data_IF_721701074136
#
_entry.id   IF_721701074136
#
_cell.length_a   1.000
_cell.length_b   1.000
_cell.length_c   1.000
_cell.angle_alpha   90.00
_cell.angle_beta   90.00
_cell.angle_gamma   90.00
#
_symmetry.space_group_name_H-M   'P 1'
#
loop_
_entity.id
_entity.type
_entity.pdbx_description
1 polymer ?
#
# COMPACT_ATOMS: atom_id res chain seq x y z
N UNK A 1 -13.61 -7.25 21.78
CA UNK A 1 -11.73 -6.90 21.85
C UNK A 1 -10.86 -8.04 21.56
N UNK A 2 -10.99 -8.82 22.56
CA UNK A 2 -9.97 -10.21 22.68
C UNK A 2 -10.27 -10.86 21.70
N UNK A 3 -11.08 -11.48 20.69
CA UNK A 3 -11.50 -12.25 19.14
C UNK A 3 -10.70 -11.57 18.45
N UNK A 4 -10.95 -10.09 18.28
CA UNK A 4 -10.34 -9.25 17.31
C UNK A 4 -8.44 -9.03 17.65
N UNK A 5 -7.81 -8.37 18.79
CA UNK A 5 -6.96 -8.90 18.75
C UNK A 5 -6.21 -10.37 18.52
N UNK A 6 -6.42 -11.28 18.95
CA UNK A 6 -6.48 -12.74 18.36
C UNK A 6 -6.42 -12.93 17.02
N UNK A 7 -7.53 -12.38 15.96
CA UNK A 7 -7.10 -12.25 14.76
C UNK A 7 -6.04 -11.70 14.40
N UNK A 8 -5.79 -10.42 14.99
CA UNK A 8 -4.71 -9.68 14.52
C UNK A 8 -3.08 -10.54 14.44
N UNK A 9 -3.04 -10.91 15.49
CA UNK A 9 -1.70 -11.81 15.69
C UNK A 9 -2.14 -12.90 14.81
N UNK A 10 -3.10 -13.99 14.61
CA UNK A 10 -3.34 -14.57 13.44
C UNK A 10 -2.48 -13.78 12.18
N UNK A 11 -3.06 -12.85 11.65
CA UNK A 11 -2.56 -12.05 10.88
C UNK A 11 -0.75 -12.00 10.83
N UNK A 12 -0.57 -11.63 11.92
CA UNK A 12 1.23 -11.60 12.35
C UNK A 12 1.58 -13.10 11.74
N UNK A 13 0.80 -14.10 12.39
CA UNK A 13 1.62 -15.42 12.32
C UNK A 13 1.35 -16.11 10.97
N UNK A 14 0.43 -15.64 9.96
CA UNK A 14 0.09 -15.85 8.26
C UNK A 14 1.29 -15.18 8.30
N UNK A 15 1.36 -14.09 7.94
CA UNK A 15 2.34 -13.35 6.96
C UNK A 15 4.04 -14.05 7.74
N UNK A 16 4.26 -14.19 8.90
CA UNK A 16 5.26 -14.56 9.49
C UNK A 16 5.85 -16.26 8.92
N UNK A 17 4.66 -17.04 8.54
CA UNK A 17 5.23 -17.97 7.95
C UNK A 17 4.75 -18.33 6.37
N UNK A 18 4.38 -16.77 5.72
CA UNK A 18 4.32 -16.77 4.36
C UNK A 18 5.82 -16.24 4.23
N UNK A 19 6.91 -15.23 4.96
CA UNK A 19 7.89 -14.33 4.62
C UNK A 19 9.08 -15.51 4.00
N UNK A 20 9.23 -16.23 4.35
CA UNK A 20 10.31 -17.00 3.90
C UNK A 20 10.21 -18.64 2.90
N UNK A 21 8.79 -18.73 2.64
CA UNK A 21 8.02 -19.22 1.48
C UNK A 21 8.24 -18.28 -0.11
N UNK A 22 7.63 -17.27 0.48
CA UNK A 22 7.88 -16.05 -0.72
C UNK A 22 8.92 -15.94 -1.05
N UNK A 23 9.91 -16.06 -0.19
CA UNK A 23 11.34 -15.66 -0.83
C UNK A 23 11.77 -14.76 -0.19
N UNK A 24 10.48 -13.87 0.53
CA UNK A 24 11.26 -12.63 1.29
C UNK A 24 12.25 -12.43 2.19
N UNK A 25 12.42 -13.39 2.88
CA UNK A 25 13.00 -13.90 3.95
C UNK A 25 13.55 -15.22 3.82
N UNK A 26 14.86 -15.30 3.03
CA UNK A 26 15.67 -16.57 2.84
C UNK A 26 15.92 -17.23 3.89
N UNK A 27 16.77 -16.27 4.96
CA UNK A 27 17.33 -16.77 6.01
C UNK A 27 16.61 -16.49 7.20
N UNK A 28 17.11 -17.10 8.20
CA UNK A 28 16.85 -16.80 9.99
C UNK A 28 16.90 -15.87 10.11
N UNK A 29 18.28 -14.89 10.09
CA UNK A 29 18.57 -13.47 10.49
C UNK A 29 17.38 -12.39 9.46
N UNK A 30 17.21 -12.81 8.16
CA UNK A 30 16.59 -11.80 7.45
C UNK A 30 15.55 -11.89 8.10
N UNK A 31 14.56 -12.82 8.01
CA UNK A 31 13.10 -13.23 8.98
C UNK A 31 13.31 -12.23 10.18
N UNK A 32 13.98 -12.24 10.95
CA UNK A 32 13.88 -11.72 12.10
C UNK A 32 13.97 -10.29 11.89
N UNK A 33 14.99 -9.78 10.67
CA UNK A 33 15.01 -8.58 10.20
C UNK A 33 13.48 -8.06 9.37
N UNK A 34 13.27 -8.48 8.57
CA UNK A 34 11.54 -7.90 8.46
C UNK A 34 10.75 -8.46 9.03
N UNK A 35 10.51 -9.11 10.46
CA UNK A 35 9.52 -9.91 11.17
C UNK A 35 8.35 -8.49 11.38
N UNK A 36 8.59 -7.12 11.15
CA UNK A 36 7.52 -6.17 11.27
C UNK A 36 6.51 -5.86 9.84
N UNK A 37 7.86 -6.76 8.66
CA UNK A 37 6.39 -6.88 7.38
C UNK A 37 5.40 -8.29 7.77
N UNK A 38 5.94 -8.79 8.51
CA UNK A 38 5.07 -9.72 8.79
C UNK A 38 3.37 -9.72 8.51
N UNK A 39 2.98 -8.63 9.67
CA UNK A 39 1.49 -8.37 9.85
C UNK A 39 0.76 -8.43 8.88
N UNK A 40 1.47 -6.74 8.05
CA UNK A 40 0.85 -6.26 6.56
C UNK A 40 0.64 -7.35 5.27
N UNK A 41 1.80 -8.47 5.23
CA UNK A 41 1.96 -9.85 4.71
C UNK A 41 1.00 -10.35 4.44
N UNK A 42 0.60 -10.91 6.04
CA UNK A 42 -0.71 -11.91 6.46
C UNK A 42 -1.53 -10.84 6.21
N UNK A 43 -1.85 -9.77 6.72
CA UNK A 43 -3.17 -8.91 6.21
C UNK A 43 -3.25 -9.13 4.81
N UNK A 44 -2.67 -8.80 3.59
CA UNK A 44 -2.71 -8.84 2.62
C UNK A 44 -2.90 -9.98 2.06
N UNK A 45 -2.30 -11.43 2.28
CA UNK A 45 -2.59 -12.91 1.99
C UNK A 45 -3.99 -13.12 2.42
N UNK A 46 -4.58 -12.69 3.66
CA UNK A 46 -5.69 -12.95 4.43
C UNK A 46 -6.76 -12.47 3.66
N UNK A 47 -6.81 -11.02 2.96
CA UNK A 47 -7.87 -10.61 1.98
C UNK A 47 -7.84 -10.79 0.64
N UNK A 48 -6.91 -11.19 0.12
CA UNK A 48 -6.17 -12.45 -1.28
C UNK A 48 -7.39 -13.19 -1.30
N UNK A 49 -7.24 -14.34 -0.14
CA UNK A 49 -7.50 -15.55 0.08
C UNK A 49 -8.85 -15.77 0.12
N UNK A 50 -9.25 -14.75 1.21
CA UNK A 50 -10.80 -14.38 1.40
C UNK A 50 -11.16 -13.79 0.27
N UNK A 51 -10.70 -12.57 -0.34
CA UNK A 51 -11.75 -11.70 -1.75
C UNK A 51 -11.82 -13.33 -2.83
N UNK A 52 -10.76 -14.15 -2.84
CA UNK A 52 -11.01 -14.80 -4.12
C UNK A 52 -11.95 -16.39 -3.78
N UNK A 53 -12.25 -16.42 -2.57
CA UNK A 53 -12.66 -17.51 -1.88
C UNK A 53 -14.68 -17.28 -1.80
N UNK A 54 -14.49 -16.02 -1.56
CA UNK A 54 -15.97 -15.55 -1.67
C UNK A 54 -16.50 -15.34 -3.14
N UNK A 55 -15.94 -15.27 -4.26
CA UNK A 55 -15.97 -15.37 -5.50
C UNK A 55 -16.42 -16.51 -5.91
N UNK A 56 -16.33 -17.84 -5.16
CA UNK A 56 -16.97 -19.08 -5.35
C UNK A 56 -17.87 -19.74 -4.32
N UNK A 57 -18.31 -18.78 -3.47
CA UNK A 57 -19.10 -19.13 -2.22
C UNK A 57 -18.39 -20.04 -1.10
N UNK A 58 -16.83 -19.91 -1.15
CA UNK A 58 -16.66 -20.30 0.13
C UNK A 58 -16.12 -19.56 1.27
N UNK A 59 -16.84 -19.61 2.24
CA UNK A 59 -17.06 -19.15 3.07
C UNK A 59 -15.38 -19.44 3.85
N UNK A 60 -14.87 -18.09 4.34
CA UNK A 60 -13.42 -17.79 5.40
C UNK A 60 -13.48 -17.11 6.37
N UNK A 61 -13.00 -18.06 7.56
CA UNK A 61 -13.00 -17.76 9.24
C UNK A 61 -11.99 -17.60 9.02
N UNK A 62 -11.96 -17.43 11.11
CA UNK A 62 -10.31 -17.50 11.32
C UNK A 62 -10.16 -18.74 11.34
N UNK A 63 -10.97 -19.97 11.59
CA UNK A 63 -10.40 -21.62 11.92
C UNK A 63 -9.60 -21.44 10.71
N UNK A 64 -10.15 -21.27 9.38
CA UNK A 64 -9.47 -21.41 7.98
C UNK A 64 -8.25 -20.85 7.94
N UNK A 65 -8.09 -19.82 8.06
CA UNK A 65 -6.81 -18.91 8.26
C UNK A 65 -6.02 -19.76 9.26
N UNK A 66 -6.58 -20.18 10.69
CA UNK A 66 -5.75 -20.61 11.05
C UNK A 66 -4.74 -22.09 10.68
N UNK A 67 -5.97 -22.28 10.09
CA UNK A 67 -5.31 -23.97 9.30
C UNK A 67 -4.69 -23.52 8.19
N UNK A 68 -4.72 -22.58 7.23
CA UNK A 68 -3.88 -22.45 6.16
C UNK A 68 -2.56 -21.81 6.82
N UNK A 69 -2.57 -21.45 8.11
CA UNK A 69 -1.63 -20.27 8.95
C UNK A 69 -0.47 -21.77 9.38
N UNK A 70 -1.15 -23.12 9.75
CA UNK A 70 -0.37 -24.13 10.43
C UNK A 70 0.20 -24.71 9.16
N UNK A 71 -0.63 -24.80 8.12
CA UNK A 71 -0.55 -25.14 6.67
C UNK A 71 1.31 -24.85 5.87
N UNK A 72 1.42 -23.44 6.39
CA UNK A 72 2.60 -22.65 5.43
C UNK A 72 3.35 -22.56 6.76
N UNK A 73 3.39 -22.52 8.09
CA UNK A 73 4.29 -22.73 9.18
C UNK A 73 4.68 -23.95 8.86
N UNK A 74 4.05 -25.24 8.55
CA UNK A 74 4.39 -26.67 8.29
C UNK A 74 5.91 -26.57 7.16
N UNK A 75 5.14 -25.99 6.34
CA UNK A 75 6.48 -25.77 4.75
C UNK A 75 7.12 -25.15 5.19
N UNK A 76 6.88 -24.57 5.63
CA UNK A 76 7.87 -23.37 5.90
C UNK A 76 9.55 -23.72 6.94
N UNK A 77 8.68 -24.56 7.88
CA UNK A 77 9.49 -25.58 8.52
C UNK A 77 10.54 -26.29 8.25
N UNK A 78 9.55 -27.32 7.46
CA UNK A 78 10.63 -28.53 6.59
C UNK A 78 11.44 -27.59 5.57
N UNK A 79 11.56 -26.90 5.00
CA UNK A 79 12.04 -26.03 4.29
C UNK A 79 13.70 -25.45 4.83
N UNK A 80 13.27 -25.20 6.03
CA UNK A 80 14.36 -24.63 7.14
C UNK A 80 15.19 -23.73 6.68
N UNK A 81 14.97 -22.64 6.49
CA UNK A 81 15.64 -21.21 6.28
C UNK A 81 17.08 -21.09 6.39
N UNK A 82 18.20 -21.29 5.35
CA UNK A 82 19.11 -21.43 5.61
C UNK A 82 20.07 -20.46 6.83
N UNK A 83 20.87 -21.65 7.09
CA UNK A 83 21.59 -20.40 8.34
C UNK A 83 22.70 -19.61 7.85
N UNK A 84 22.74 -19.88 6.55
CA UNK A 84 23.82 -18.63 6.50
C UNK A 84 23.81 -17.07 6.62
N UNK A 85 24.45 -16.43 7.90
CA UNK A 85 24.71 -15.19 8.06
C UNK A 85 24.90 -14.54 6.97
N UNK A 86 23.93 -13.53 6.58
CA UNK A 86 24.35 -12.84 5.49
C UNK A 86 25.36 -11.86 6.36
N UNK A 87 26.42 -11.77 5.79
CA UNK A 87 27.22 -10.69 5.61
C UNK A 87 26.85 -9.52 5.01
N UNK A 88 27.05 -8.26 6.05
CA UNK A 88 26.51 -7.37 5.23
C UNK A 88 24.72 -6.84 5.70
N UNK A 89 24.21 -7.52 6.51
CA UNK A 89 22.98 -7.18 7.54
C UNK A 89 23.94 -6.11 8.48
N UNK A 90 24.46 -4.97 7.94
CA UNK A 90 24.91 -3.95 8.69
C UNK A 90 23.39 -2.97 9.21
N UNK A 91 22.95 -3.61 9.87
CA UNK A 91 21.35 -3.02 11.08
C UNK A 91 22.12 -2.28 11.66
N UNK A 92 22.61 -0.96 11.22
CA UNK A 92 23.11 0.09 12.53
C UNK A 92 22.51 0.26 13.78
N UNK A 93 22.84 -0.78 14.47
CA UNK A 93 22.44 -0.70 15.79
C UNK A 93 22.11 0.71 16.40
N UNK A 94 20.90 0.97 17.09
CA UNK A 94 20.55 2.41 17.69
C UNK A 94 21.95 2.54 18.38
N UNK A 95 23.00 3.60 17.84
CA UNK A 95 24.39 3.81 18.52
C UNK A 95 24.28 5.28 18.70
N UNK A 96 24.55 5.93 19.89
CA UNK A 96 24.45 7.41 19.69
C UNK A 96 23.34 8.20 19.62
N UNK A 97 23.78 9.38 19.96
CA UNK A 97 22.62 10.53 19.80
C UNK A 97 21.21 10.45 19.05
N UNK A 98 21.86 10.03 17.35
CA UNK A 98 20.95 9.74 16.22
C UNK A 98 20.13 8.81 16.69
N UNK A 99 20.35 7.47 17.36
CA UNK A 99 19.47 6.21 17.12
C UNK A 99 18.77 6.36 18.54
N UNK A 100 19.15 7.28 19.43
CA UNK A 100 18.15 7.64 20.67
C UNK A 100 16.91 8.69 19.63
N UNK A 101 17.02 9.82 19.03
CA UNK A 101 16.18 10.38 18.57
C UNK A 101 15.76 9.80 17.48
N UNK A 102 16.00 8.95 16.74
CA UNK A 102 15.13 7.83 15.81
C UNK A 102 13.80 6.97 16.58
N UNK A 103 14.84 6.70 17.76
CA UNK A 103 13.65 5.65 18.61
C UNK A 103 12.31 6.34 19.17
N UNK A 104 12.68 7.53 19.62
CA UNK A 104 11.86 8.62 20.34
C UNK A 104 10.78 9.05 18.94
N UNK A 105 11.31 9.52 17.73
CA UNK A 105 10.43 9.55 17.08
C UNK A 105 9.69 8.51 16.29
N UNK A 106 10.22 7.46 16.93
CA UNK A 106 9.30 6.11 16.41
C UNK A 106 8.51 5.56 17.00
N UNK A 107 8.77 5.85 18.86
CA UNK A 107 7.61 6.07 19.66
C UNK A 107 6.73 6.82 19.92
N UNK A 108 7.02 8.30 19.23
CA UNK A 108 6.04 9.16 19.26
C UNK A 108 5.06 8.66 17.51
N UNK A 109 5.37 8.45 16.81
CA UNK A 109 4.36 7.95 15.51
C UNK A 109 3.52 6.60 15.97
N UNK A 110 4.30 6.00 17.11
CA UNK A 110 3.53 4.73 17.70
C UNK A 110 2.49 4.75 18.58
N UNK A 111 2.84 5.48 19.55
CA UNK A 111 1.76 6.42 20.26
C UNK A 111 0.74 7.27 19.62
N UNK A 112 0.87 8.33 18.64
CA UNK A 112 -0.37 8.61 17.61
C UNK A 112 -1.06 7.36 17.22
N UNK A 113 -0.57 6.55 16.29
CA UNK A 113 -1.01 5.90 15.71
C UNK A 113 -2.11 4.81 16.81
N UNK A 114 -1.63 4.30 18.10
CA UNK A 114 -2.18 3.67 19.13
C UNK A 114 -3.23 4.76 20.01
N UNK A 115 -3.21 5.87 19.72
CA UNK A 115 -4.06 6.89 20.52
C UNK A 115 -5.13 7.27 19.38
N UNK A 116 -5.02 7.05 18.05
CA UNK A 116 -6.33 7.25 17.18
C UNK A 116 -6.54 6.08 17.21
N UNK A 117 -5.90 4.77 17.36
CA UNK A 117 -6.58 3.31 17.09
C UNK A 117 -7.51 3.48 18.30
N UNK A 118 -7.15 3.75 19.52
CA UNK A 118 -8.06 3.89 20.57
C UNK A 118 -9.09 4.71 20.43
N UNK A 119 -8.77 5.72 19.85
CA UNK A 119 -10.55 6.79 19.51
C UNK A 119 -11.61 6.21 18.42
N UNK A 120 -10.66 5.34 17.47
CA UNK A 120 -11.64 4.79 16.95
C UNK A 120 -12.60 3.13 17.62
N UNK A 121 -12.28 2.94 18.58
CA UNK A 121 -13.47 2.34 19.25
C UNK A 121 -14.56 2.08 19.70
N UNK A 122 -14.93 4.02 19.72
CA UNK A 122 -15.89 4.38 19.96
C UNK A 122 -16.53 4.87 18.79
N UNK A 123 -15.97 4.83 18.09
CA UNK A 123 -16.56 5.78 16.13
C UNK A 123 -17.60 5.20 15.52
N UNK A 124 -18.29 5.87 15.95
CA UNK A 124 -19.79 4.84 15.00
C UNK A 124 -19.74 5.07 13.02
N UNK A 125 -20.27 4.26 12.58
CA UNK A 125 -19.79 4.10 11.23
C UNK A 125 -20.82 5.42 10.30
N UNK A 126 -20.62 6.21 9.97
CA UNK A 126 -21.31 7.66 9.75
C UNK A 126 -20.94 8.15 8.47
N UNK A 127 -20.11 7.71 7.73
CA UNK A 127 -19.53 8.46 6.55
C UNK A 127 -19.45 7.11 5.35
N UNK A 128 -20.63 8.14 3.74
CA UNK A 128 -21.03 7.08 3.04
C UNK A 128 -20.70 6.01 2.36
N UNK A 129 -19.44 6.17 2.53
CA UNK A 129 -19.18 4.97 1.38
C UNK A 129 -18.41 4.01 2.22
N UNK A 130 -18.55 4.60 3.91
CA UNK A 130 -17.87 3.89 5.15
C UNK A 130 -19.22 2.56 4.93
N UNK A 131 -20.18 2.82 5.60
CA UNK A 131 -21.44 2.40 5.78
C UNK A 131 -22.14 1.71 4.72
N UNK A 132 -22.19 2.52 3.54
CA UNK A 132 -22.99 2.46 2.47
C UNK A 132 -22.74 1.25 1.41
N UNK A 133 -21.61 1.17 1.10
CA UNK A 133 -20.58 0.45 0.39
C UNK A 133 -19.43 -0.55 0.93
N UNK A 134 -18.60 -0.92 1.74
CA UNK A 134 -17.69 -0.97 2.44
C UNK A 134 -18.16 -2.22 3.29
N UNK A 135 -18.33 -1.69 4.46
CA UNK A 135 -19.56 -2.42 5.66
C UNK A 135 -20.71 -3.20 5.12
N UNK A 136 -21.45 -2.66 4.11
CA UNK A 136 -22.84 -3.00 3.43
C UNK A 136 -22.22 -4.19 2.78
N UNK A 137 -21.17 -4.44 2.21
CA UNK A 137 -20.35 -5.44 1.42
C UNK A 137 -19.84 -6.35 2.18
N UNK A 138 -19.13 -6.09 3.07
CA UNK A 138 -18.65 -6.58 4.45
C UNK A 138 -19.54 -7.59 4.99
N UNK A 139 -20.84 -7.17 5.40
CA UNK A 139 -21.62 -7.36 6.14
C UNK A 139 -22.44 -8.66 5.18
N UNK A 140 -22.45 -8.49 3.72
CA UNK A 140 -23.42 -9.41 2.86
C UNK A 140 -22.20 -10.64 3.01
N UNK A 141 -20.90 -10.61 2.55
CA UNK A 141 -20.12 -11.40 2.69
C UNK A 141 -20.01 -12.59 4.22
N UNK A 142 -20.30 -11.75 5.21
CA UNK A 142 -20.42 -12.53 6.87
C UNK A 142 -21.52 -13.10 6.66
N UNK A 143 -22.61 -12.91 6.06
CA UNK A 143 -24.02 -12.95 6.30
C UNK A 143 -24.25 -14.28 5.33
N UNK A 144 -23.81 -14.24 3.73
CA UNK A 144 -24.22 -15.24 3.08
C UNK A 144 -23.05 -16.02 2.93
N UNK A 145 -22.03 -15.78 3.13
CA UNK A 145 -20.64 -16.48 2.96
C UNK A 145 -19.98 -16.42 1.82
N UNK A 146 -20.25 -16.10 0.88
CA UNK A 146 -19.87 -15.52 -0.70
C UNK A 146 -20.32 -14.11 -0.73
N UNK A 147 -19.86 -14.19 -2.38
CA UNK A 147 -20.21 -12.96 -3.24
C UNK A 147 -21.35 -12.86 -3.73
N UNK A 148 -22.59 -13.32 -2.63
CA UNK A 148 -24.13 -13.18 -3.17
C UNK A 148 -24.79 -12.42 -4.22
N UNK A 149 -25.04 -12.97 -5.60
CA UNK A 149 -25.10 -12.02 -6.63
C UNK A 149 -26.20 -10.92 -6.70
N UNK A 150 -27.60 -11.35 -5.66
CA UNK A 150 -28.54 -9.80 -5.84
C UNK A 150 -27.92 -8.97 -5.07
N UNK A 151 -26.54 -9.22 -4.30
CA UNK A 151 -26.24 -7.78 -3.61
C UNK A 151 -24.92 -7.49 -4.62
N UNK A 152 -24.16 -8.15 -4.89
CA UNK A 152 -22.64 -7.78 -5.81
C UNK A 152 -22.97 -7.63 -7.09
N UNK A 153 -23.91 -8.05 -7.91
CA UNK A 153 -23.71 -7.50 -9.09
C UNK A 153 -24.84 -6.65 -9.06
N UNK A 154 -26.06 -6.01 -8.17
CA UNK A 154 -26.60 -4.79 -8.07
C UNK A 154 -26.96 -3.65 -7.39
N UNK A 155 -26.02 -4.38 -6.24
CA UNK A 155 -26.07 -3.24 -5.32
C UNK A 155 -24.69 -1.82 -5.67
N UNK A 156 -25.15 -1.02 -6.01
CA UNK A 156 -24.04 0.55 -6.66
C UNK A 156 -22.87 0.58 -5.40
N UNK A 157 -21.37 0.46 -5.39
CA UNK A 157 -21.03 0.66 -7.09
C UNK A 157 -20.27 -1.21 -6.99
N UNK A 158 -21.09 -1.79 -8.23
CA UNK A 158 -20.76 -3.02 -8.33
C UNK A 158 -19.08 -3.09 -8.79
N UNK A 159 -18.43 -2.14 -9.35
CA UNK A 159 -17.09 -2.35 -9.83
C UNK A 159 -16.21 -2.48 -8.67
N UNK A 160 -16.20 -2.35 -7.35
CA UNK A 160 -15.29 -2.41 -6.45
C UNK A 160 -15.05 -3.63 -6.02
N UNK A 161 -13.76 -4.08 -5.74
CA UNK A 161 -13.46 -5.52 -5.97
C UNK A 161 -13.57 -5.87 -4.39
N UNK A 162 -13.30 -7.26 -4.11
CA UNK A 162 -13.42 -7.71 -2.63
C UNK A 162 -12.78 -7.79 -1.38
N UNK A 163 -11.33 -6.90 -1.93
CA UNK A 163 -10.45 -7.29 -0.73
C UNK A 163 -10.75 -6.46 0.51
N UNK A 164 -11.13 -5.30 0.07
CA UNK A 164 -11.29 -4.79 1.66
C UNK A 164 -12.79 -5.37 2.15
N UNK A 165 -14.00 -5.26 1.84
CA UNK A 165 -14.67 -5.86 2.23
C UNK A 165 -14.63 -7.19 2.57
N UNK A 166 -13.58 -8.03 2.14
CA UNK A 166 -13.57 -9.09 2.78
C UNK A 166 -12.66 -9.28 4.47
N UNK A 167 -11.74 -8.61 4.26
CA UNK A 167 -10.71 -8.47 5.57
C UNK A 167 -11.81 -7.93 6.39
N UNK A 168 -13.15 -7.20 6.39
CA UNK A 168 -14.00 -6.65 7.29
C UNK A 168 -15.43 -7.83 7.29
N UNK A 169 -15.50 -8.72 6.98
CA UNK A 169 -16.17 -10.11 6.83
C UNK A 169 -15.36 -11.13 7.66
N UNK A 170 -14.06 -11.22 7.76
CA UNK A 170 -13.31 -11.92 8.34
C UNK A 170 -13.24 -11.35 10.00
N UNK A 171 -13.45 -10.21 10.24
CA UNK A 171 -13.35 -9.17 11.79
C UNK A 171 -14.89 -9.93 11.86
N UNK A 172 -16.03 -9.22 11.21
CA UNK A 172 -17.28 -9.79 12.27
C UNK A 172 -17.17 -11.30 11.76
N UNK A 173 -16.75 -12.39 11.49
CA UNK A 173 -16.59 -13.75 11.80
C UNK A 173 -15.96 -14.16 12.73
N UNK A 174 -14.98 -13.11 13.33
CA UNK A 174 -14.22 -13.53 14.41
C UNK A 174 -14.76 -12.91 15.23
N UNK A 175 -15.49 -11.46 15.91
CA UNK A 175 -16.46 -11.08 16.64
C UNK A 175 -17.61 -12.17 16.36
N UNK A 176 -17.99 -12.79 15.68
CA UNK A 176 -19.42 -13.50 15.82
C UNK A 176 -20.90 -12.11 15.34
N UNK A 177 -20.63 -11.40 15.22
CA UNK A 177 -21.35 -10.31 14.82
C UNK A 177 -20.92 -9.38 14.12
N UNK A 178 -22.15 -8.50 13.20
CA UNK A 178 -21.21 -7.47 12.56
C UNK A 178 -21.15 -6.29 13.80
N UNK A 179 -20.46 -5.50 13.73
CA UNK A 179 -19.79 -4.37 14.87
C UNK A 179 -19.45 -2.60 13.92
N UNK A 180 -20.19 -2.36 13.75
CA UNK A 180 -19.33 -1.00 12.84
C UNK A 180 -18.18 0.25 13.62
N UNK A 181 -18.34 -0.42 14.78
CA UNK A 181 -17.31 0.03 15.35
C UNK A 181 -16.20 0.02 15.46
N UNK A 182 -15.81 -1.68 15.86
CA UNK A 182 -14.71 -2.29 15.56
C UNK A 182 -14.06 -2.49 14.72
N UNK A 183 -14.60 -2.43 13.51
CA UNK A 183 -14.17 -2.62 11.84
C UNK A 183 -13.23 -1.33 11.59
N UNK A 184 -13.10 0.00 12.58
CA UNK A 184 -12.11 1.13 12.06
C UNK A 184 -11.24 0.39 13.37
N UNK A 185 -11.26 0.06 14.20
CA UNK A 185 -9.91 -0.74 15.08
C UNK A 185 -8.87 -1.59 13.96
N UNK A 186 -9.46 -2.44 13.06
CA UNK A 186 -8.78 -3.25 11.87
C UNK A 186 -8.13 -2.16 11.35
N UNK A 187 -8.80 -0.68 10.95
CA UNK A 187 -8.01 0.51 10.11
C UNK A 187 -6.73 0.83 10.96
N UNK A 188 -6.79 1.17 12.27
CA UNK A 188 -5.76 1.47 13.13
C UNK A 188 -4.52 0.90 13.35
N UNK A 189 -4.57 -0.60 13.48
CA UNK A 189 -3.87 -1.50 13.30
C UNK A 189 -3.24 -2.10 12.17
N UNK A 190 -3.55 -1.69 11.22
CA UNK A 190 -3.50 -1.48 9.84
C UNK A 190 -2.45 -0.26 9.61
N UNK A 191 -2.71 0.81 9.66
CA UNK A 191 -1.89 1.88 10.71
C UNK A 191 -0.11 1.84 11.31
N UNK A 192 -0.66 1.00 12.20
CA UNK A 192 0.39 0.57 12.64
C UNK A 192 1.15 -0.32 12.24
N UNK A 193 0.89 -1.54 11.56
CA UNK A 193 1.75 -2.24 10.70
C UNK A 193 2.11 -2.12 9.63
N UNK A 194 1.33 -0.85 8.85
CA UNK A 194 2.10 0.14 7.49
C UNK A 194 3.50 0.60 7.89
N UNK A 195 3.40 1.24 9.22
CA UNK A 195 4.44 2.41 10.17
C UNK A 195 5.53 1.09 10.48
N UNK A 196 5.46 0.17 10.88
CA UNK A 196 6.24 -1.10 11.15
C UNK A 196 7.01 -1.81 9.79
N UNK A 197 6.06 -1.51 9.65
CA UNK A 197 6.55 -2.86 7.49
C UNK A 197 7.53 -1.37 6.46
N UNK A 198 6.94 0.19 6.33
CA UNK A 198 7.65 0.77 5.88
C UNK A 198 9.14 1.37 6.60
N UNK A 199 9.15 1.53 7.69
CA UNK A 199 10.64 1.63 8.46
C UNK A 199 11.67 0.44 8.45
N UNK A 200 10.73 -1.02 8.31
CA UNK A 200 11.47 -1.96 8.32
C UNK A 200 11.91 -2.09 7.03
N UNK A 201 11.30 -1.71 5.82
CA UNK A 201 12.11 -1.61 4.40
C UNK A 201 12.91 -0.18 4.54
N UNK A 202 12.80 0.65 5.03
CA UNK A 202 13.53 1.68 4.86
C UNK A 202 14.76 1.72 5.39
N UNK A 203 15.12 1.36 6.40
CA UNK A 203 16.09 0.99 7.87
C UNK A 203 17.31 0.24 7.04
N UNK A 204 17.07 -0.86 6.09
CA UNK A 204 17.84 -1.24 5.40
C UNK A 204 18.51 -0.83 4.56
N UNK A 205 18.65 0.59 4.29
CA UNK A 205 18.90 1.34 3.01
C UNK A 205 19.58 3.00 3.54
N UNK A 206 18.47 3.41 4.22
CA UNK A 206 18.88 4.90 4.69
C UNK A 206 19.01 4.69 6.06
N UNK A 207 19.73 5.98 6.77
CA UNK A 207 19.99 6.14 7.83
C UNK A 207 18.26 6.07 8.86
N UNK A 208 18.35 5.20 9.80
CA UNK A 208 17.22 4.89 10.75
C UNK A 208 16.60 6.50 11.24
N UNK A 209 17.59 7.53 11.10
CA UNK A 209 16.75 8.87 11.88
C UNK A 209 15.72 9.27 10.74
N UNK A 210 16.38 9.38 9.33
CA UNK A 210 15.65 9.57 8.11
C UNK A 210 14.24 8.94 8.03
N UNK A 211 15.03 7.29 7.98
CA UNK A 211 13.50 6.39 8.45
C UNK A 211 12.30 6.90 8.99
N UNK A 212 12.93 7.16 10.46
CA UNK A 212 11.80 7.42 11.41
C UNK A 212 11.23 8.69 11.10
N UNK A 213 11.89 9.67 10.58
CA UNK A 213 11.12 10.65 10.29
C UNK A 213 10.00 10.55 8.98
N UNK A 214 10.48 10.08 8.05
CA UNK A 214 9.62 9.97 7.00
C UNK A 214 8.48 8.99 7.25
N UNK A 215 8.36 7.86 8.37
CA UNK A 215 7.31 7.10 8.69
C UNK A 215 6.37 8.59 9.23
N UNK A 216 7.33 9.10 10.88
CA UNK A 216 6.53 10.00 11.38
C UNK A 216 5.56 11.11 10.62
N UNK A 217 6.51 11.34 9.80
CA UNK A 217 5.69 12.37 8.51
C UNK A 217 4.47 12.50 7.96
N UNK A 218 4.55 10.78 7.42
CA UNK A 218 3.20 10.16 7.03
C UNK A 218 2.41 9.89 7.96
N UNK A 219 2.13 9.19 8.81
CA UNK A 219 1.56 8.67 9.76
C UNK A 219 0.79 10.64 10.75
N UNK A 220 1.64 11.13 10.50
CA UNK A 220 1.02 12.29 11.34
C UNK A 220 0.39 13.39 10.38
N UNK A 221 0.59 12.73 9.09
CA UNK A 221 -0.79 13.76 8.34
C UNK A 221 -1.91 14.06 7.92
N UNK A 222 -2.58 15.31 8.79
CA UNK A 222 -4.07 15.40 8.90
C UNK A 222 -4.69 14.48 8.15
N UNK A 223 -4.68 14.73 6.76
CA UNK A 223 -5.21 13.66 5.57
C UNK A 223 -5.17 12.23 6.04
N UNK A 224 -4.09 11.54 6.15
CA UNK A 224 -3.75 10.69 6.49
C UNK A 224 -4.29 9.61 7.31
N UNK A 225 -4.41 10.69 9.10
CA UNK A 225 -5.19 10.75 10.33
C UNK A 225 -7.32 10.21 10.06
N UNK A 226 -6.96 11.79 9.36
CA UNK A 226 -8.72 11.41 9.03
C UNK A 226 -8.95 10.31 8.32
N UNK A 227 -8.06 9.96 6.94
CA UNK A 227 -9.20 8.88 6.33
C UNK A 227 -8.84 7.71 7.06
N UNK A 228 -7.98 7.35 7.59
CA UNK A 228 -7.89 6.20 8.40
C UNK A 228 -8.96 5.74 9.36
N UNK A 229 -9.25 7.28 9.98
CA UNK A 229 -10.58 7.49 10.53
C UNK A 229 -12.13 7.04 9.76
N UNK A 230 -12.16 6.90 8.53
CA UNK A 230 -12.84 6.97 8.12
C UNK A 230 -13.19 5.25 7.79
N UNK A 231 -14.29 4.53 7.38
CA UNK A 231 -14.41 2.93 6.97
C UNK A 231 -14.10 3.08 5.27
N UNK A 232 -13.67 3.90 4.96
CA UNK A 232 -12.96 4.10 3.50
C UNK A 232 -11.64 3.01 3.20
N UNK A 233 -11.55 2.68 1.83
CA UNK A 233 -10.46 1.66 1.59
C UNK A 233 -9.59 2.83 0.81
N UNK A 234 -9.39 3.65 0.56
CA UNK A 234 -8.62 4.49 0.02
C UNK A 234 -7.10 4.32 1.07
N UNK A 235 -6.73 4.29 2.11
CA UNK A 235 -6.20 4.19 3.40
C UNK A 235 -5.81 2.59 3.11
N UNK A 236 -6.05 1.88 2.98
CA UNK A 236 -6.16 0.68 3.16
C UNK A 236 -5.18 0.44 1.39
N UNK A 237 -5.89 1.35 0.25
CA UNK A 237 -5.32 1.17 -0.88
C UNK A 237 -3.54 1.67 -0.99
N UNK A 238 -3.88 2.76 -0.51
CA UNK A 238 -2.62 3.73 0.03
C UNK A 238 -1.55 2.78 0.58
N UNK A 239 -1.82 1.79 1.60
CA UNK A 239 -0.34 1.61 2.05
C UNK A 239 -0.17 0.21 1.19
N UNK A 240 -0.89 -0.64 0.56
CA UNK A 240 -0.49 -1.17 -0.36
C UNK A 240 0.41 -0.58 -1.14
N UNK A 241 -0.50 -0.01 -2.14
CA UNK A 241 0.65 1.03 -3.17
C UNK A 241 2.17 1.26 -2.84
N UNK A 242 1.91 1.80 -1.31
CA UNK A 242 3.06 2.70 -0.91
C UNK A 242 4.27 1.65 -0.51
N UNK A 243 3.93 0.17 0.04
CA UNK A 243 4.70 -0.62 0.23
C UNK A 243 5.15 -1.81 -1.20
N UNK A 244 4.40 -1.29 -2.02
CA UNK A 244 4.44 -2.18 -3.30
C UNK A 244 5.50 -1.48 -4.46
N UNK A 245 5.10 -0.21 -4.26
CA UNK A 245 6.35 0.63 -5.04
C UNK A 245 7.51 0.93 -4.18
N UNK A 246 7.83 0.60 -2.68
CA UNK A 246 8.86 1.25 -1.75
C UNK A 246 9.78 -0.52 -2.23
N UNK A 247 8.90 -1.88 -2.24
CA UNK A 247 9.88 -3.14 -2.42
C UNK A 247 10.14 -3.20 -4.40
N UNK A 248 9.62 -2.29 -4.79
CA UNK A 248 9.66 -2.48 -6.33
C UNK A 248 10.87 -1.21 -6.64
N UNK A 249 10.97 -0.17 -6.17
CA UNK A 249 11.88 0.58 -6.08
C UNK A 249 13.54 0.22 -5.80
N UNK A 250 13.08 -0.19 -4.55
CA UNK A 250 14.55 -0.91 -4.01
C UNK A 250 14.32 -2.23 -4.95
N UNK A 251 14.00 -3.32 -5.37
CA UNK A 251 14.30 -4.55 -6.03
C UNK A 251 15.06 -4.02 -7.53
N UNK A 252 14.66 -2.21 -8.62
CA UNK A 252 15.02 -2.14 -9.16
C UNK A 252 16.55 -1.47 -9.07
N UNK A 253 17.08 -0.99 -7.46
CA UNK A 253 17.88 0.08 -7.53
C UNK A 253 19.33 -1.33 -6.74
N UNK A 254 19.01 -2.21 -5.63
CA UNK A 254 19.88 -3.23 -5.32
C UNK A 254 19.65 -4.24 -5.76
N UNK A 255 18.85 -4.72 -6.83
CA UNK A 255 18.88 -6.19 -7.19
C UNK A 255 18.33 -7.13 -6.16
N UNK A 256 17.84 -6.45 -4.79
CA UNK A 256 17.30 -7.54 -3.71
C UNK A 256 15.82 -8.48 -4.48
N UNK A 257 16.41 -9.36 -5.21
CA UNK A 257 15.72 -10.29 -5.34
C UNK A 257 14.38 -10.57 -4.53
N UNK A 258 14.45 -10.40 -3.32
CA UNK A 258 13.40 -10.95 -2.23
C UNK A 258 12.51 -10.20 -2.12
N UNK A 259 12.73 -8.67 -2.65
CA UNK A 259 11.17 -7.58 -2.37
C UNK A 259 10.34 -7.65 -3.41
N UNK A 260 11.13 -8.29 -4.92
CA UNK A 260 10.14 -8.85 -5.79
C UNK A 260 8.47 -9.13 -5.22
N UNK A 261 8.60 -10.44 -5.19
CA UNK A 261 7.55 -11.00 -4.47
C UNK A 261 6.43 -10.15 -3.98
N UNK A 262 7.46 -9.86 -2.81
CA UNK A 262 6.88 -8.34 -2.02
C UNK A 262 5.81 -7.32 -3.15
N UNK A 263 6.51 -7.10 -3.96
CA UNK A 263 6.35 -5.80 -4.78
C UNK A 263 4.89 -6.21 -5.36
N UNK A 264 5.06 -7.85 -6.04
CA UNK A 264 3.69 -8.40 -6.51
C UNK A 264 2.76 -8.42 -5.37
N UNK A 265 3.06 -8.99 -4.31
CA UNK A 265 1.93 -9.18 -3.49
C UNK A 265 0.91 -7.64 -3.17
N UNK A 266 2.03 -7.05 -2.85
CA UNK A 266 1.13 -5.93 -2.08
C UNK A 266 0.47 -4.61 -3.51
N UNK A 267 1.11 -4.88 -4.47
CA UNK A 267 0.57 -4.47 -5.80
C UNK A 267 -0.70 -4.93 -5.91
N UNK A 268 -0.86 -6.65 -6.18
CA UNK A 268 -1.78 -7.28 -6.42
C UNK A 268 -2.95 -7.44 -5.54
N UNK A 269 -2.51 -6.73 -3.97
CA UNK A 269 -3.47 -6.70 -3.20
C UNK A 269 -4.67 -4.88 -3.35
N UNK A 270 -3.08 -4.45 -3.66
CA UNK A 270 -4.20 -2.43 -4.40
C UNK A 270 -5.01 -2.86 -5.59
N UNK A 271 -5.37 -4.12 -6.61
CA UNK A 271 -5.76 -4.02 -7.43
C UNK A 271 -6.96 -4.72 -7.03
N UNK A 272 -7.06 -5.72 -6.23
CA UNK A 272 -8.17 -5.84 -5.14
C UNK A 272 -9.13 -5.37 -4.25
N UNK A 273 -8.41 -4.33 -3.94
CA UNK A 273 -8.75 -3.19 -2.77
C UNK A 273 -9.77 -2.15 -3.61
N UNK A 274 -9.64 -1.58 -4.46
CA UNK A 274 -10.19 -0.69 -5.50
C UNK A 274 -10.04 -0.78 -7.02
N UNK A 275 -10.87 0.00 -8.03
CA UNK A 275 -10.17 0.01 -9.46
C UNK A 275 -9.21 0.98 -9.33
N UNK A 276 -8.97 2.07 -8.83
CA UNK A 276 -7.44 2.41 -8.87
C UNK A 276 -6.55 2.11 -8.27
N UNK A 277 -6.73 0.87 -7.62
CA UNK A 277 -5.87 -0.02 -7.69
C UNK A 277 -4.82 -0.64 -9.15
N UNK A 278 -5.80 -0.67 -9.69
CA UNK A 278 -5.07 -1.20 -11.10
C UNK A 278 -4.37 -0.27 -11.72
N UNK A 279 -5.07 0.90 -11.53
CA UNK A 279 -4.00 2.22 -11.87
C UNK A 279 -2.40 2.51 -11.40
N UNK A 280 -2.71 2.31 -10.08
CA UNK A 280 -1.20 2.81 -8.99
C UNK A 280 -0.12 1.33 -9.79
N UNK A 281 -0.74 0.57 -9.78
CA UNK A 281 0.17 -0.91 -9.99
C UNK A 281 0.39 -0.97 -11.37
N UNK A 282 -0.60 -0.78 -12.37
CA UNK A 282 -0.01 -0.23 -13.95
C UNK A 282 0.98 0.42 -13.93
N UNK A 283 0.47 1.51 -13.50
CA UNK A 283 1.76 2.75 -13.76
C UNK A 283 3.39 2.42 -12.90
N UNK A 284 2.62 1.40 -11.86
CA UNK A 284 4.59 1.32 -11.25
C UNK A 284 5.16 0.16 -12.50
N UNK A 285 4.07 -0.42 -13.00
CA UNK A 285 5.18 -1.51 -13.65
C UNK A 285 5.82 -0.76 -15.12
N UNK A 286 4.78 -0.19 -15.43
CA UNK A 286 5.08 0.84 -16.70
C UNK A 286 6.22 1.65 -16.17
N UNK A 287 6.73 2.48 -15.28
CA UNK A 287 7.65 3.02 -14.91
C UNK A 287 8.60 2.34 -14.79
N UNK A 288 8.61 0.62 -14.02
CA UNK A 288 9.71 -0.25 -13.88
C UNK A 288 10.01 -0.92 -15.07
N UNK A 289 9.41 -0.88 -16.23
CA UNK A 289 9.87 -1.40 -17.81
C UNK A 289 10.40 -0.15 -18.15
N UNK A 290 10.09 1.33 -18.53
CA UNK A 290 11.14 2.34 -18.73
C UNK A 290 12.29 2.17 -18.04
N UNK A 291 11.75 2.22 -16.60
CA UNK A 291 13.43 2.85 -16.01
C UNK A 291 14.59 1.69 -15.88
N UNK A 292 14.06 0.17 -15.93
CA UNK A 292 14.66 -0.36 -15.57
C UNK A 292 15.91 -1.58 -16.76
N UNK A 293 15.63 -1.19 -17.75
CA UNK A 293 16.14 -1.69 -19.20
C UNK A 293 15.89 -3.16 -18.94
N UNK A 294 16.49 -3.54 -20.31
CA UNK A 294 16.39 -5.38 -20.43
C UNK A 294 17.15 -5.77 -19.24
N UNK A 295 17.86 -5.69 -18.63
CA UNK A 295 18.57 -6.51 -17.29
C UNK A 295 17.16 -6.13 -16.36
N UNK A 296 16.47 -5.89 -16.47
CA UNK A 296 15.01 -5.67 -15.35
C UNK A 296 13.37 -6.29 -15.97
N UNK A 297 13.34 -6.20 -17.40
CA UNK A 297 12.67 -6.77 -18.00
C UNK A 297 11.93 -8.20 -17.24
N UNK A 298 12.57 -9.35 -17.51
CA UNK A 298 12.38 -10.44 -16.98
C UNK A 298 11.76 -10.55 -15.47
N UNK A 299 12.44 -10.09 -14.97
CA UNK A 299 11.88 -9.51 -13.34
C UNK A 299 10.23 -8.74 -13.14
N UNK A 300 10.07 -7.61 -14.12
CA UNK A 300 9.17 -6.75 -14.27
C UNK A 300 7.86 -7.67 -14.73
N UNK A 301 8.47 -8.51 -15.78
CA UNK A 301 7.21 -9.31 -16.82
C UNK A 301 7.06 -10.53 -15.62
N UNK A 302 7.55 -10.73 -14.50
CA UNK A 302 7.25 -11.59 -14.10
C UNK A 302 6.27 -10.94 -12.87
N UNK A 303 6.57 -9.52 -12.43
CA UNK A 303 6.15 -9.31 -11.18
C UNK A 303 4.43 -8.84 -11.86
N UNK A 304 4.26 -8.11 -13.41
CA UNK A 304 3.54 -7.66 -13.85
C UNK A 304 2.29 -9.29 -14.02
N UNK A 305 2.47 -10.31 -13.97
CA UNK A 305 1.92 -11.70 -14.36
C UNK A 305 1.32 -12.19 -13.21
N UNK A 306 2.22 -11.67 -12.13
CA UNK A 306 1.66 -11.97 -10.87
C UNK A 306 0.52 -11.18 -10.61
N UNK A 307 0.97 -9.90 -10.58
CA UNK A 307 0.02 -8.59 -9.87
C UNK A 307 -1.40 -9.25 -10.76
N UNK A 308 -1.47 -9.52 -12.25
CA UNK A 308 -2.42 -9.59 -13.59
C UNK A 308 -3.13 -11.27 -12.87
N UNK A 309 -2.33 -12.52 -12.25
CA UNK A 309 -3.41 -13.64 -12.17
C UNK A 309 -3.81 -13.13 -10.62
N UNK A 310 -3.39 -12.13 -9.86
CA UNK A 310 -4.27 -11.79 -8.63
C UNK A 310 -5.34 -11.28 -8.65
N UNK A 311 -5.71 -10.65 -9.57
CA UNK A 311 -6.66 -9.73 -10.27
C UNK A 311 -7.30 -10.76 -10.98
N UNK A 312 -6.74 -11.61 -11.37
CA UNK A 312 -7.85 -12.31 -12.88
C UNK A 312 -8.96 -13.03 -12.12
N UNK A 313 -9.12 -14.04 -11.20
CA UNK A 313 -10.73 -14.07 -10.43
C UNK A 313 -11.54 -13.00 -10.88
N UNK A 314 -11.55 -11.93 -9.75
CA UNK A 314 -12.53 -10.41 -9.83
C UNK A 314 -12.60 -10.41 -11.39
N UNK A 315 -11.90 -10.28 -11.87
CA UNK A 315 -12.57 -9.62 -13.78
C UNK A 315 -12.72 -11.02 -14.12
N UNK A 316 -12.79 -12.50 -13.94
CA UNK A 316 -13.38 -13.00 -14.14
C UNK A 316 -14.96 -12.96 -14.25
N UNK A 317 -15.61 -13.33 -12.82
CA UNK A 317 -16.35 -13.20 -12.15
C UNK A 317 -17.54 -11.50 -12.31
N UNK A 318 -16.16 -10.25 -12.66
CA UNK A 318 -16.91 -9.28 -13.07
C UNK A 318 -17.71 -9.44 -14.11
N UNK A 319 -16.88 -10.33 -14.94
CA UNK A 319 -17.16 -10.38 -16.88
C UNK A 319 -18.46 -11.20 -16.66
N UNK A 320 -18.49 -12.43 -15.89
CA UNK A 320 -19.41 -13.18 -15.92
C UNK A 320 -20.56 -12.25 -15.50
N UNK A 321 -20.82 -11.79 -14.56
CA UNK A 321 -22.02 -11.08 -14.02
C UNK A 321 -21.94 -9.61 -14.89
N UNK A 322 -21.75 -9.35 -15.53
CA UNK A 322 -21.91 -7.72 -16.32
C UNK A 322 -21.19 -6.78 -15.50
N UNK A 323 -20.41 -7.06 -14.64
CA UNK A 323 -20.37 -5.59 -13.49
C UNK A 323 -19.41 -4.76 -14.40
N UNK A 324 -20.12 -3.39 -14.78
CA UNK A 324 -19.78 -2.32 -15.47
C UNK A 324 -19.10 -1.18 -14.58
N UNK A 325 -18.47 -0.13 -14.60
CA UNK A 325 -18.31 0.79 -13.90
C UNK A 325 -19.16 2.10 -14.74
N UNK A 326 -20.24 2.12 -13.79
CA UNK A 326 -21.56 2.96 -14.21
C UNK A 326 -20.63 4.43 -14.36
N UNK A 327 -19.48 4.82 -14.05
CA UNK A 327 -18.80 6.32 -13.72
C UNK A 327 -18.11 6.57 -15.22
N UNK A 328 -17.32 5.80 -15.48
CA UNK A 328 -16.45 5.57 -16.88
C UNK A 328 -16.29 4.60 -17.43
N UNK A 329 -15.92 4.51 -18.52
CA UNK A 329 -15.33 3.55 -19.74
C UNK A 329 -13.75 3.59 -20.00
N UNK A 330 -13.02 2.50 -19.80
CA UNK A 330 -11.74 2.76 -20.38
C UNK A 330 -11.38 2.73 -22.12
N UNK A 331 -12.33 2.20 -22.57
CA UNK A 331 -12.51 2.44 -23.95
C UNK A 331 -12.96 3.73 -24.58
N UNK A 332 -13.38 5.00 -23.36
CA UNK A 332 -13.20 6.05 -24.20
C UNK A 332 -12.65 7.07 -23.85
N UNK A 333 -11.79 6.49 -23.30
CA UNK A 333 -9.99 7.17 -22.91
C UNK A 333 -9.46 6.76 -24.35
N UNK A 334 -9.75 5.89 -25.29
CA UNK A 334 -9.21 5.72 -26.71
C UNK A 334 -9.88 6.46 -27.72
N UNK A 335 -10.95 6.78 -27.49
CA UNK A 335 -11.48 7.76 -28.53
C UNK A 335 -11.43 9.01 -28.14
N UNK A 336 -10.56 10.17 -29.30
CA UNK A 336 -10.16 11.27 -29.49
C UNK A 336 -11.58 12.27 -29.36
N UNK A 337 -12.55 11.34 -29.96
CA UNK A 337 -14.25 12.75 -30.52
C UNK A 337 -14.14 12.84 -28.85
N UNK A 338 -14.28 11.41 -28.16
CA UNK A 338 -15.09 11.65 -26.93
C UNK A 338 -14.23 12.42 -25.62
N UNK A 339 -12.79 12.29 -26.39
CA UNK A 339 -12.33 13.31 -25.17
C UNK A 339 -12.04 14.45 -25.50
N UNK A 340 -12.18 14.86 -26.54
CA UNK A 340 -12.26 16.32 -27.12
C UNK A 340 -13.71 16.81 -26.45
N UNK A 341 -14.78 16.29 -26.96
CA UNK A 341 -16.07 16.80 -27.29
C UNK A 341 -16.04 17.39 -24.45
N UNK A 342 -15.32 16.53 -24.10
CA UNK A 342 -14.88 16.58 -22.70
C UNK A 342 -13.55 17.86 -22.15
N UNK A 343 -12.77 18.21 -23.38
CA UNK A 343 -11.82 19.08 -22.53
C UNK A 343 -12.04 19.97 -21.63
N UNK A 344 -13.19 21.18 -21.58
CA UNK A 344 -13.96 21.42 -20.37
C UNK A 344 -13.02 20.92 -18.95
N UNK A 345 -13.46 19.56 -18.79
CA UNK A 345 -13.32 19.03 -17.63
C UNK A 345 -12.01 18.68 -17.08
N UNK A 346 -10.75 18.53 -18.12
CA UNK A 346 -9.53 18.40 -17.88
C UNK A 346 -8.89 19.75 -17.10
N UNK A 347 -9.00 21.28 -17.55
CA UNK A 347 -8.59 22.07 -16.61
C UNK A 347 -9.21 21.69 -14.99
N UNK A 348 -10.71 21.70 -14.81
CA UNK A 348 -10.76 21.87 -13.68
C UNK A 348 -10.52 20.18 -12.58
N UNK A 349 -10.39 19.19 -13.26
CA UNK A 349 -9.70 17.51 -13.01
C UNK A 349 -8.06 17.77 -12.40
N UNK A 350 -6.83 19.04 -13.00
CA UNK A 350 -5.73 19.43 -13.61
C UNK A 350 -5.73 19.81 -11.84
N UNK A 351 -6.86 20.98 -11.64
CA UNK A 351 -6.47 22.12 -10.58
C UNK A 351 -6.81 21.25 -9.03
N UNK A 352 -7.93 20.29 -9.13
CA UNK A 352 -8.57 20.25 -8.21
C UNK A 352 -7.76 18.44 -7.56
N UNK A 353 -6.88 17.79 -8.82
CA UNK A 353 -6.02 16.72 -7.84
C UNK A 353 -4.66 17.24 -7.72
N UNK A 354 -4.37 18.53 -8.63
CA UNK A 354 -3.00 18.91 -8.46
C UNK A 354 -3.06 19.70 -6.84
N UNK A 355 -4.31 20.51 -6.41
CA UNK A 355 -4.16 20.93 -5.73
C UNK A 355 -4.74 19.87 -3.96
N UNK A 356 -5.31 18.98 -3.98
CA UNK A 356 -5.12 18.25 -3.25
C UNK A 356 -4.39 17.37 -2.98
N UNK A 357 -3.22 17.33 -3.88
CA UNK A 357 -1.77 16.21 -3.81
C UNK A 357 -1.15 17.47 -3.03
N UNK A 358 -1.14 18.28 -3.28
CA UNK A 358 -0.45 19.45 -2.29
C UNK A 358 -1.15 20.22 -1.28
N UNK A 359 -2.02 19.67 -0.82
CA UNK A 359 -2.77 20.32 0.37
C UNK A 359 -2.13 20.48 1.49
N UNK A 360 -2.09 21.30 2.39
CA UNK A 360 -1.51 21.74 3.86
C UNK A 360 -2.17 20.31 4.28
N UNK A 361 -3.16 19.45 3.58
CA UNK A 361 -3.20 18.29 5.10
C UNK A 361 -2.57 17.43 4.63
N UNK A 362 -1.82 17.09 4.02
CA UNK A 362 -0.79 16.26 3.68
C UNK A 362 0.69 16.57 3.86
N UNK A 363 0.56 17.96 4.35
CA UNK A 363 1.87 18.56 4.66
C UNK A 363 2.55 18.85 3.70
N UNK A 364 4.04 18.49 3.37
CA UNK A 364 5.33 18.28 2.70
C UNK A 364 5.53 16.82 2.26
N UNK A 365 4.33 15.77 2.56
CA UNK A 365 4.90 14.74 1.87
C UNK A 365 5.31 14.91 0.51
N UNK A 366 4.38 15.46 -0.53
CA UNK A 366 4.34 15.34 -2.13
C UNK A 366 6.11 16.21 -2.45
N UNK A 367 5.78 17.14 -1.63
CA UNK A 367 7.31 18.17 -2.16
C UNK A 367 8.25 16.89 -1.43
N UNK A 368 8.41 16.36 -0.77
CA UNK A 368 9.31 15.70 -0.27
C UNK A 368 9.67 14.53 -1.50
N UNK A 369 8.75 14.00 -1.88
CA UNK A 369 8.58 12.80 -2.95
C UNK A 369 9.55 13.98 -4.09
N UNK A 370 9.27 14.52 -4.33
CA UNK A 370 9.49 15.83 -5.85
C UNK A 370 11.24 15.51 -5.40
N UNK A 371 11.52 16.39 -4.27
CA UNK A 371 13.12 17.06 -3.52
C UNK A 371 13.71 15.45 -3.54
N UNK A 372 13.23 14.71 -3.39
CA UNK A 372 14.00 13.15 -3.35
C UNK A 372 14.17 12.32 -4.68
N UNK A 373 13.45 12.90 -5.85
CA UNK A 373 13.42 12.45 -6.85
C UNK A 373 14.71 13.60 -7.61
N UNK A 374 14.82 14.81 -7.84
CA UNK A 374 15.67 16.12 -7.52
C UNK A 374 16.96 15.48 -7.10
N UNK A 375 17.12 14.70 -5.87
CA UNK A 375 18.14 14.62 -5.14
C UNK A 375 18.70 13.35 -5.98
N UNK A 376 17.74 12.07 -6.27
CA UNK A 376 18.29 11.13 -7.06
C UNK A 376 19.22 11.47 -8.38
N UNK A 377 17.91 12.28 -8.90
CA UNK A 377 19.24 12.95 -10.42
C UNK A 377 19.95 13.83 -10.06
N UNK A 378 20.53 14.42 -9.52
CA UNK A 378 21.94 14.76 -8.72
C UNK A 378 22.79 14.20 -8.67
N UNK A 379 22.39 12.75 -7.58
CA UNK A 379 23.59 11.61 -7.62
C UNK A 379 23.40 10.55 -8.55
N UNK A 380 22.96 10.90 -9.97
CA UNK A 380 23.18 9.70 -11.39
C UNK A 380 22.29 8.40 -10.70
N UNK A 381 21.32 8.87 -9.93
CA UNK A 381 20.84 7.66 -9.90
C UNK A 381 19.02 7.19 -10.75
N UNK A 382 19.34 7.51 -12.14
CA UNK A 382 19.09 7.54 -13.19
C UNK A 382 17.71 6.23 -13.31
N UNK A 383 17.94 5.21 -12.84
CA UNK A 383 16.74 4.03 -12.75
C UNK A 383 16.02 4.76 -11.64
N UNK A 384 16.70 4.98 -10.34
CA UNK A 384 15.30 5.14 -9.36
C UNK A 384 14.51 6.37 -9.28
N UNK A 385 15.24 7.26 -9.90
CA UNK A 385 14.56 8.82 -9.95
C UNK A 385 13.84 8.73 -11.63
N UNK A 386 13.98 8.19 -12.33
CA UNK A 386 12.96 7.71 -13.70
C UNK A 386 11.96 6.81 -13.25
N UNK A 387 12.06 5.42 -12.39
CA UNK A 387 11.02 4.95 -11.48
C UNK A 387 9.62 5.99 -11.16
N UNK A 388 10.41 6.64 -10.06
CA UNK A 388 9.56 7.32 -9.21
C UNK A 388 8.81 8.47 -9.83
N UNK A 389 9.15 9.21 -10.92
CA UNK A 389 8.99 10.48 -11.33
C UNK A 389 7.89 9.46 -12.28
N UNK A 390 8.36 8.52 -12.66
CA UNK A 390 7.51 7.63 -13.79
C UNK A 390 6.02 7.27 -13.34
N UNK A 391 6.82 6.47 -12.43
CA UNK A 391 5.43 6.02 -11.48
C UNK A 391 4.22 7.08 -10.98
N UNK A 392 5.21 8.22 -10.52
CA UNK A 392 4.03 9.64 -10.09
C UNK A 392 3.26 10.35 -11.05
N UNK A 393 4.55 10.53 -12.46
CA UNK A 393 3.52 10.98 -13.40
C UNK A 393 2.33 10.41 -13.92
N UNK A 394 2.43 9.52 -14.49
CA UNK A 394 1.73 7.81 -14.61
C UNK A 394 0.11 7.98 -13.93
N UNK A 395 0.64 7.79 -12.38
CA UNK A 395 -0.54 8.18 -11.77
C UNK A 395 -1.17 9.23 -11.32
N UNK A 396 -0.79 10.38 -11.42
CA UNK A 396 -1.26 11.64 -11.57
C UNK A 396 -2.09 11.71 -12.78
N UNK A 397 -1.73 11.18 -14.15
CA UNK A 397 -1.84 11.17 -15.15
C UNK A 397 -3.74 10.53 -15.21
N UNK A 398 -3.10 9.26 -14.59
CA UNK A 398 -4.07 8.56 -14.74
C UNK A 398 -5.56 8.98 -13.55
N UNK A 399 -4.98 9.79 -12.69
CA UNK A 399 -6.38 9.93 -11.88
C UNK A 399 -6.89 11.31 -12.90
N UNK A 400 -6.17 11.63 -13.13
CA UNK A 400 -6.79 12.95 -13.95
C UNK A 400 -7.53 12.26 -15.55
N UNK A 401 -6.81 11.68 -16.04
CA UNK A 401 -8.08 10.72 -16.55
C UNK A 401 -9.41 10.17 -16.20
N UNK A 402 -9.16 9.76 -15.29
CA UNK A 402 -10.62 9.16 -14.85
C UNK A 402 -11.71 10.08 -15.00
N UNK A 403 -11.74 11.25 -13.88
CA UNK A 403 -12.38 12.79 -13.91
C UNK A 403 -12.35 12.88 -15.29
N UNK A 404 -11.69 12.87 -16.24
CA UNK A 404 -11.80 13.43 -17.58
C UNK A 404 -12.67 12.42 -18.35
N UNK A 405 -12.91 11.47 -18.58
CA UNK A 405 -13.76 10.44 -19.41
C UNK A 405 -14.79 10.15 -17.94
N UNK A 406 -15.25 10.71 -17.18
CA UNK A 406 -16.39 10.28 -15.82
C UNK A 406 -17.31 10.96 -16.56
N UNK A 407 -18.64 9.78 -16.59
CA UNK A 407 -19.86 10.50 -17.20
C UNK A 407 -20.80 10.93 -16.35
N UNK A 408 -20.47 11.05 -14.86
CA UNK A 408 -20.81 11.54 -13.79
C UNK A 408 -21.04 13.42 -13.86
N UNK A 409 -20.78 14.52 -13.79
CA UNK A 409 -20.69 15.73 -13.80
C UNK A 409 -19.12 16.32 -12.65
N UNK A 410 -18.41 16.89 -13.33
CA UNK A 410 -17.03 17.04 -13.21
C UNK A 410 -16.86 17.66 -11.90
N UNK A 411 -18.04 18.35 -11.43
CA UNK A 411 -17.26 19.19 -10.32
C UNK A 411 -18.04 18.42 -8.91
N UNK A 412 -19.27 17.28 -9.24
CA UNK A 412 -19.39 16.69 -8.55
C UNK A 412 -18.94 15.48 -7.89
N UNK A 413 -18.13 15.16 -9.16
CA UNK A 413 -17.15 13.83 -8.93
C UNK A 413 -15.81 14.27 -8.29
N UNK A 414 -15.14 15.71 -8.77
CA UNK A 414 -13.84 16.43 -7.56
C UNK A 414 -14.45 16.38 -6.65
N UNK A 415 -15.74 16.97 -5.95
CA UNK A 415 -15.60 17.54 -4.57
C UNK A 415 -15.75 16.04 -3.65
N UNK A 416 -16.07 14.96 -4.39
CA UNK A 416 -16.21 13.50 -3.36
C UNK A 416 -15.12 12.93 -3.41
N UNK A 417 -14.16 12.70 -4.57
CA UNK A 417 -13.18 11.72 -4.84
C UNK A 417 -11.66 12.20 -4.78
N UNK A 418 -11.96 13.36 -5.18
CA UNK A 418 -10.37 14.17 -5.38
C UNK A 418 -9.28 13.97 -4.30
N UNK A 419 -10.14 14.92 -3.44
CA UNK A 419 -8.64 14.63 -2.34
C UNK A 419 -8.51 12.99 -1.47
N UNK A 420 -9.07 12.32 -1.64
CA UNK A 420 -9.01 10.69 -0.85
C UNK A 420 -8.15 9.74 -2.36
N UNK A 421 -8.54 10.22 -3.63
CA UNK A 421 -7.56 9.44 -4.38
C UNK A 421 -6.48 9.74 -4.79
N UNK A 422 -6.08 11.00 -4.16
CA UNK A 422 -4.93 11.26 -4.42
C UNK A 422 -3.44 10.53 -3.16
N UNK A 423 -4.43 10.17 -2.27
CA UNK A 423 -3.71 9.52 -1.13
C UNK A 423 -2.33 8.66 -1.17
N UNK A 424 -3.00 7.48 -2.30
CA UNK A 424 -1.78 6.51 -2.78
C UNK A 424 -0.87 7.23 -3.55
N UNK A 425 -1.00 8.66 -4.55
CA UNK A 425 0.03 9.08 -4.75
C UNK A 425 0.88 9.77 -3.50
N UNK A 426 0.27 10.54 -3.11
CA UNK A 426 0.84 11.34 -2.17
C UNK A 426 2.12 10.38 -0.85
N UNK A 427 0.91 9.23 -0.50
CA UNK A 427 1.88 8.57 0.71
C UNK A 427 3.11 7.60 -0.28
N UNK A 428 3.26 7.15 -1.32
CA UNK A 428 3.48 6.40 -1.90
C UNK A 428 4.87 7.30 -2.32
N UNK A 429 4.65 8.63 -2.72
CA UNK A 429 5.91 9.61 -3.37
C UNK A 429 6.94 9.69 -1.80
N UNK A 430 5.96 10.01 -1.01
CA UNK A 430 6.82 10.32 0.65
C UNK A 430 7.56 9.07 0.82
N UNK A 431 7.33 7.49 0.89
CA UNK A 431 7.73 6.62 1.39
C UNK A 431 9.05 6.28 0.24
N UNK A 432 9.31 6.41 -1.00
CA UNK A 432 10.29 6.52 -1.80
C UNK A 432 11.11 7.57 -1.61
N UNK A 433 10.63 8.95 -0.99
CA UNK A 433 11.46 9.74 -0.40
C UNK A 433 12.88 9.84 0.15
N UNK A 434 12.95 9.00 0.84
CA UNK A 434 13.88 8.91 1.62
C UNK A 434 15.15 7.96 0.83
N UNK A 435 14.45 6.82 0.41
CA UNK A 435 15.59 6.24 -0.88
C UNK A 435 16.11 6.77 -1.84
N UNK A 436 15.40 7.94 -2.72
CA UNK A 436 15.70 8.70 -3.41
C UNK A 436 16.75 9.59 -2.93
N UNK A 437 16.63 9.96 -1.67
CA UNK A 437 17.14 10.89 -0.90
C UNK A 437 18.86 10.29 -0.33
N UNK A 438 18.59 9.38 -0.21
CA UNK A 438 20.02 8.27 0.58
C UNK A 438 21.63 8.31 0.35
N UNK A 439 21.82 8.67 -0.86
CA UNK A 439 23.11 8.82 -1.48
C UNK A 439 23.45 10.02 -1.54
N UNK A 440 22.71 11.59 -2.08
CA UNK A 440 22.59 12.83 -1.80
C UNK A 440 23.11 13.06 0.02
N UNK A 441 22.39 12.44 0.58
CA UNK A 441 22.98 12.74 2.15
C UNK A 441 24.32 11.91 3.06
N UNK A 442 24.83 10.67 2.00
CA UNK A 442 25.96 10.55 2.28
C UNK A 442 27.27 10.85 1.45
N UNK A 443 26.84 11.81 0.32
CA UNK A 443 28.00 12.93 -0.26
C UNK A 443 28.21 14.41 0.58
N UNK A 444 27.07 14.64 1.32
CA UNK A 444 27.31 15.32 2.05
C UNK A 444 27.90 15.66 2.89
N UNK A 445 28.16 14.34 3.55
CA UNK A 445 28.70 14.10 4.90
C UNK A 445 29.86 14.03 4.72
N UNK A 446 30.30 13.17 3.48
CA UNK A 446 31.98 13.25 3.37
C UNK A 446 32.57 14.16 2.94
N UNK A 447 32.28 15.23 2.40
CA UNK A 447 32.65 16.81 2.12
C UNK A 447 32.81 17.69 3.56
N UNK A 448 31.34 17.38 4.45
CA UNK A 448 31.24 17.97 5.76
C UNK A 448 32.50 17.80 6.55
N UNK A 449 33.46 16.35 6.38
CA UNK A 449 33.77 15.65 7.16
C UNK A 449 35.84 16.10 6.85
N UNK A 450 35.76 16.43 5.36
CA UNK A 450 36.78 16.47 4.75
C UNK A 450 37.15 18.44 5.09
N UNK A 451 36.14 19.01 5.12
CA UNK A 451 36.10 20.53 4.82
C UNK A 451 36.72 20.79 6.40
N UNK A 452 36.49 20.46 7.23
CA UNK A 452 37.17 20.70 8.95
C UNK A 452 38.64 20.13 9.09
N UNK A 453 39.22 19.27 8.23
CA UNK A 453 40.36 18.70 8.20
C UNK A 453 41.22 19.96 7.55
N UNK A 454 40.98 20.58 6.24
CA UNK A 454 41.67 21.75 5.85
C UNK A 454 42.04 22.84 6.23
N UNK A 455 41.39 23.38 7.80
CA UNK A 455 41.54 24.66 8.24
C UNK A 455 42.56 24.09 9.70
N UNK A 456 42.83 23.57 9.74
CA UNK A 456 43.76 22.65 10.86
C UNK A 456 45.48 22.97 10.60
N UNK A 457 45.86 23.04 9.51
CA UNK A 457 47.20 23.58 9.04
C UNK A 457 47.40 24.83 8.92
#
# INVERSE_FOLDING_TARGET
MTRLLLLQLLFLALGAAALPLLGIAPTRAVLLARLPLAYVVGVAIAGIVTAHLALVDAPIGPLELAVLTAVLALVAWRRRPSNRLLQGFGGGFIRGAAGVAAALILVLGFVLLAHVTRMLETRPLYEWDGWAIWATKARALYLFGGAYEPVFAHYPPVQHPLFFPALEAIDFRALGRFDGTLVHVQLGLLGIGFAAALWTLLRERVPVLLASLAVLAIVSATAFVKQLSTNYADVPLAIMVALGVVCFARWLDDRDATLLPAAALFLGAATLTKPEGVLFAGAAILAALAAGGRLRLRGTALAAVAVAILYLPWRIYAGVHGLQNPEYSLGDALDPGYLADRAERLGPALRSVGGHAFSLEWGLLLPLGLAGVAAALLARRWRLAGFAAGWAVLSFAGIVLVFWISVVPVELTLSWASYRIVASLVVGAAALAPLLAADAWSTIRIRGVSGTNQRRV
#
